data_IF_586081852122
#
_entry.id   IF_586081852122
#
_cell.length_a   1.000
_cell.length_b   1.000
_cell.length_c   1.000
_cell.angle_alpha   90.00
_cell.angle_beta   90.00
_cell.angle_gamma   90.00
#
_symmetry.space_group_name_H-M   'P 1'
#
loop_
_entity.id
_entity.type
_entity.pdbx_description
1 polymer ?
#
# COMPACT_ATOMS: atom_id res chain seq x y z
N UNK A 1 -1.24 -29.28 -9.33
CA UNK A 1 -0.28 -28.78 -9.91
C UNK A 1 0.10 -28.16 -8.38
N UNK A 2 1.49 -28.56 -7.58
CA UNK A 2 1.83 -28.24 -6.44
C UNK A 2 2.26 -26.38 -6.02
N UNK A 3 1.49 -26.38 -5.20
CA UNK A 3 1.60 -24.87 -5.05
C UNK A 3 2.70 -24.75 -4.32
N UNK A 4 3.83 -23.76 -4.90
CA UNK A 4 4.81 -23.55 -3.93
C UNK A 4 4.69 -22.47 -2.92
N UNK A 5 4.66 -22.99 -1.89
CA UNK A 5 4.85 -22.00 -0.56
C UNK A 5 6.26 -21.38 -0.43
N UNK A 6 6.07 -20.21 -0.86
CA UNK A 6 7.45 -19.03 -0.41
C UNK A 6 7.02 -18.85 1.32
N UNK A 7 8.00 -19.94 1.79
CA UNK A 7 8.34 -19.65 3.41
C UNK A 7 9.60 -18.76 3.53
N UNK A 8 8.95 -17.23 3.32
CA UNK A 8 9.89 -16.53 4.17
C UNK A 8 10.84 -16.89 6.00
N UNK A 9 11.63 -17.11 5.81
CA UNK A 9 11.80 -17.10 7.30
C UNK A 9 11.72 -16.15 8.38
N UNK A 10 11.33 -16.23 9.21
CA UNK A 10 10.92 -15.06 10.67
C UNK A 10 9.50 -14.28 10.37
N UNK A 11 8.56 -14.27 9.55
CA UNK A 11 7.05 -13.85 9.75
C UNK A 11 6.35 -15.07 10.12
N UNK A 12 5.67 -14.84 11.15
CA UNK A 12 4.35 -15.41 11.56
C UNK A 12 3.36 -15.69 10.49
N UNK A 13 3.18 -15.29 9.61
CA UNK A 13 2.31 -15.40 8.32
C UNK A 13 2.93 -16.64 7.26
N UNK A 14 2.25 -17.38 6.90
CA UNK A 14 2.17 -17.63 5.66
C UNK A 14 1.70 -17.38 4.86
N UNK A 15 2.25 -16.45 3.47
CA UNK A 15 1.50 -16.56 2.41
C UNK A 15 1.19 -16.98 1.36
N UNK A 16 -0.14 -17.04 0.58
CA UNK A 16 -0.09 -17.80 -0.26
C UNK A 16 0.18 -16.59 -1.52
N UNK A 17 0.43 -17.10 -2.50
CA UNK A 17 0.89 -16.10 -4.03
C UNK A 17 -0.79 -15.84 -4.24
N UNK A 18 -0.86 -14.58 -4.84
CA UNK A 18 -2.21 -14.28 -5.38
C UNK A 18 -2.53 -14.80 -6.73
N UNK A 19 -3.88 -15.03 -6.27
CA UNK A 19 -4.57 -15.72 -7.39
C UNK A 19 -4.28 -14.43 -8.85
N UNK A 20 -4.43 -15.16 -10.21
CA UNK A 20 -4.41 -14.27 -11.30
C UNK A 20 -2.97 -14.45 -11.90
N UNK A 21 -2.80 -13.43 -13.16
CA UNK A 21 -1.78 -13.54 -13.61
C UNK A 21 -0.86 -12.53 -14.00
N UNK A 22 -1.50 -11.15 -12.99
CA UNK A 22 -0.85 -10.01 -13.43
C UNK A 22 -1.58 -9.08 -14.68
N UNK A 23 -2.45 -9.07 -15.33
CA UNK A 23 -2.40 -8.75 -16.72
C UNK A 23 -3.66 -8.08 -16.72
N UNK A 24 -4.01 -7.27 -17.36
CA UNK A 24 -5.31 -6.33 -17.09
C UNK A 24 -7.00 -7.53 -17.46
N UNK A 25 -6.80 -8.76 -18.63
CA UNK A 25 -7.79 -9.28 -18.75
C UNK A 25 -7.33 -10.84 -17.26
N UNK A 26 -6.44 -10.59 -16.61
CA UNK A 26 -6.29 -11.69 -15.94
C UNK A 26 -5.85 -10.86 -14.44
N UNK A 27 -6.04 -10.21 -13.65
CA UNK A 27 -5.57 -9.45 -12.79
C UNK A 27 -5.03 -10.41 -11.63
N UNK A 28 -3.95 -10.44 -10.20
CA UNK A 28 -3.57 -10.67 -9.21
C UNK A 28 -5.37 -10.37 -8.61
N UNK A 29 -5.67 -10.88 -7.88
CA UNK A 29 -6.56 -11.08 -7.07
C UNK A 29 -6.36 -10.48 -5.24
N UNK A 30 -6.99 -9.45 -5.11
CA UNK A 30 -6.61 -9.28 -3.57
C UNK A 30 -8.24 -9.26 -2.93
N UNK A 31 -7.88 -11.00 -1.51
CA UNK A 31 -9.69 -11.16 -1.41
C UNK A 31 -9.76 -11.00 0.00
N UNK A 32 -8.44 -10.73 0.46
CA UNK A 32 -8.43 -10.75 1.93
C UNK A 32 -6.94 -9.37 2.36
N UNK A 33 -7.33 -9.11 3.48
CA UNK A 33 -6.23 -8.80 4.21
C UNK A 33 -4.84 -9.32 3.98
N UNK A 34 -4.52 -10.50 4.02
CA UNK A 34 -3.40 -11.60 4.07
C UNK A 34 -2.87 -11.00 2.53
N UNK A 35 -3.92 -11.01 1.41
CA UNK A 35 -3.70 -10.94 0.07
C UNK A 35 -3.14 -9.22 -0.13
N UNK A 36 -3.64 -8.31 0.48
CA UNK A 36 -2.79 -7.00 0.91
C UNK A 36 -1.62 -6.99 1.37
N UNK A 37 -1.11 -7.56 2.76
CA UNK A 37 -0.50 -8.10 3.03
C UNK A 37 0.71 -8.56 2.38
N UNK A 38 0.57 -9.16 1.57
CA UNK A 38 1.52 -10.58 0.55
C UNK A 38 2.03 -9.21 -0.62
N UNK A 39 0.86 -8.39 -1.13
CA UNK A 39 1.59 -7.09 -2.18
C UNK A 39 2.54 -6.31 -1.46
N UNK A 40 2.12 -5.96 -0.43
CA UNK A 40 3.14 -5.11 0.60
C UNK A 40 4.16 -5.43 0.56
N UNK A 41 4.10 -6.82 1.20
CA UNK A 41 5.60 -7.95 1.77
C UNK A 41 6.30 -7.73 0.37
N UNK A 42 5.78 -8.20 -0.82
CA UNK A 42 6.55 -8.08 -2.06
C UNK A 42 7.22 -6.47 -2.75
N UNK A 43 6.75 -5.65 -2.58
CA UNK A 43 7.13 -4.52 -2.50
C UNK A 43 8.29 -4.08 -1.62
N UNK A 44 8.44 -5.03 -0.39
CA UNK A 44 9.54 -4.11 0.58
C UNK A 44 10.72 -5.44 0.32
N UNK A 45 10.30 -6.06 -0.53
CA UNK A 45 11.50 -7.09 -0.69
C UNK A 45 13.05 -6.54 -1.56
N UNK A 46 13.07 -5.70 -2.19
CA UNK A 46 13.89 -5.03 -3.41
C UNK A 46 13.60 -5.25 -4.83
N UNK A 47 12.71 -6.09 -4.72
CA UNK A 47 12.27 -6.45 -5.97
C UNK A 47 11.68 -5.41 -7.03
N UNK A 48 12.34 -4.26 -7.43
CA UNK A 48 11.82 -3.01 -8.22
C UNK A 48 11.01 -3.30 -9.36
N UNK A 49 11.05 -4.56 -9.53
CA UNK A 49 10.18 -4.46 -10.60
C UNK A 49 8.59 -5.48 -10.08
N UNK A 50 8.70 -5.54 -9.08
CA UNK A 50 7.49 -6.09 -8.33
C UNK A 50 5.94 -5.30 -8.45
N UNK A 51 5.07 -5.44 -9.46
CA UNK A 51 3.59 -4.59 -9.50
C UNK A 51 4.09 -3.57 -10.69
N UNK A 52 5.40 -3.20 -11.15
CA UNK A 52 5.53 -2.45 -12.29
C UNK A 52 4.73 -2.93 -13.42
N UNK A 53 3.72 -2.09 -13.90
CA UNK A 53 2.82 -1.98 -14.99
C UNK A 53 1.91 -3.90 -14.57
N UNK A 54 1.62 -3.79 -13.64
CA UNK A 54 0.93 -5.71 -13.19
C UNK A 54 -0.40 -4.79 -12.55
N UNK A 55 -1.13 -5.39 -12.76
CA UNK A 55 -2.71 -5.08 -12.33
C UNK A 55 -3.08 -6.18 -11.34
N UNK A 56 -3.80 -5.40 -10.16
CA UNK A 56 -4.31 -6.14 -9.05
C UNK A 56 -5.92 -5.41 -8.94
N UNK A 57 -6.65 -6.36 -8.84
CA UNK A 57 -8.02 -5.99 -8.19
C UNK A 57 -8.78 -6.56 -6.88
N UNK A 58 -9.22 -5.55 -6.08
CA UNK A 58 -9.76 -5.84 -4.87
C UNK A 58 -11.09 -6.83 -5.39
N UNK A 59 -11.32 -7.36 -4.48
CA UNK A 59 -12.63 -8.11 -4.51
C UNK A 59 -13.27 -8.34 -3.46
N UNK A 60 -13.06 -7.73 -2.19
CA UNK A 60 -13.53 -7.36 -0.76
C UNK A 60 -13.46 -6.77 -0.05
N UNK A 61 -13.68 -5.93 0.79
CA UNK A 61 -13.50 -5.36 1.81
C UNK A 61 -12.23 -5.46 2.59
N UNK A 62 -11.05 -5.03 2.73
CA UNK A 62 -9.91 -5.38 3.59
C UNK A 62 -9.83 -4.60 4.96
N UNK A 63 -9.91 -5.49 5.91
CA UNK A 63 -9.79 -4.44 7.13
C UNK A 63 -8.68 -4.98 8.43
N UNK A 64 -8.31 -3.58 8.46
CA UNK A 64 -7.18 -3.21 9.11
C UNK A 64 -6.88 -4.42 10.52
N UNK A 65 -6.17 -4.87 11.61
CA UNK A 65 -4.70 -4.55 10.99
C UNK A 65 -4.20 -5.10 9.56
N UNK A 66 -3.98 -4.62 9.05
CA UNK A 66 -2.94 -4.99 7.42
C UNK A 66 -1.56 -5.40 7.87
N UNK A 67 -0.90 -6.29 8.33
CA UNK A 67 0.27 -6.18 8.13
C UNK A 67 1.06 -5.74 7.50
N UNK A 68 2.37 -4.82 8.14
CA UNK A 68 3.24 -4.60 7.27
C UNK A 68 2.63 -3.50 5.84
N UNK A 69 1.99 -3.11 6.14
CA UNK A 69 1.27 -1.73 5.25
C UNK A 69 1.47 -0.70 5.58
N UNK A 70 1.98 -0.29 6.32
CA UNK A 70 1.57 1.21 6.95
C UNK A 70 3.06 1.39 7.29
N UNK A 71 3.92 0.63 7.85
CA UNK A 71 5.28 0.91 8.13
C UNK A 71 6.16 0.00 6.88
N UNK A 72 6.97 0.71 6.19
CA UNK A 72 7.25 -0.40 5.15
C UNK A 72 9.31 -0.04 5.39
N UNK A 73 9.16 0.87 6.57
CA UNK A 73 10.70 1.11 6.60
C UNK A 73 11.57 2.70 6.35
N UNK A 74 12.26 2.50 5.85
CA UNK A 74 13.32 3.57 5.22
C UNK A 74 12.71 3.40 3.45
N UNK A 75 11.78 4.61 3.17
CA UNK A 75 11.40 5.19 1.69
C UNK A 75 12.52 4.44 0.80
N UNK A 76 14.12 4.63 0.93
CA UNK A 76 14.79 3.97 0.02
C UNK A 76 14.64 2.50 -0.10
N UNK A 77 14.26 1.60 0.71
CA UNK A 77 13.83 0.33 1.28
C UNK A 77 12.92 -0.07 0.61
N UNK A 78 11.85 0.82 0.40
CA UNK A 78 10.64 -0.14 -0.05
C UNK A 78 10.93 0.15 -1.64
N UNK A 79 10.45 -1.15 -2.14
CA UNK A 79 10.04 -0.69 -4.22
C UNK A 79 8.95 0.38 -3.93
N UNK A 80 8.91 0.83 -4.80
CA UNK A 80 7.81 2.05 -5.38
C UNK A 80 6.62 0.95 -5.94
N UNK A 81 5.50 1.38 -5.36
CA UNK A 81 4.22 0.72 -6.61
C UNK A 81 4.26 1.67 -7.59
N UNK A 82 3.89 0.53 -8.85
CA UNK A 82 4.50 1.25 -10.18
C UNK A 82 3.12 0.59 -11.14
N UNK A 83 2.09 -0.08 -10.52
CA UNK A 83 1.17 -0.87 -11.08
C UNK A 83 0.07 -0.40 -11.38
N UNK A 84 -0.79 -1.34 -11.50
CA UNK A 84 -2.88 -0.79 -11.47
C UNK A 84 -3.27 -1.31 -10.57
N UNK A 85 -3.81 -0.46 -9.55
CA UNK A 85 -4.59 -1.53 -8.55
C UNK A 85 -6.16 -0.77 -8.57
N UNK A 86 -6.74 -1.73 -9.20
CA UNK A 86 -8.55 -1.01 -8.99
C UNK A 86 -9.29 -1.84 -8.03
N UNK A 87 -9.46 -1.01 -6.57
CA UNK A 87 -10.41 -0.89 -5.77
C UNK A 87 -11.83 -2.24 -6.28
N UNK A 88 -12.29 -1.87 -7.18
CA UNK A 88 -13.64 -2.27 -7.87
C UNK A 88 -14.80 -1.74 -6.69
N UNK A 89 -14.62 -0.80 -6.01
CA UNK A 89 -15.90 -0.09 -5.42
C UNK A 89 -15.43 -0.55 -4.15
N UNK A 90 -14.84 -1.49 -3.34
CA UNK A 90 -14.66 -2.29 -2.13
C UNK A 90 -13.62 -0.70 -1.00
N UNK A 91 -13.85 -1.70 -0.07
CA UNK A 91 -13.23 -0.55 0.78
C UNK A 91 -11.80 -1.30 1.14
N UNK A 92 -10.91 -0.15 2.07
CA UNK A 92 -10.17 -0.31 3.13
C UNK A 92 -10.63 -0.06 4.07
N UNK A 93 -10.86 -0.56 5.28
CA UNK A 93 -11.43 -0.40 6.68
C UNK A 93 -10.57 0.07 8.16
N UNK A 94 -11.19 0.95 8.58
CA UNK A 94 -10.03 1.45 9.75
C UNK A 94 -8.64 0.80 9.49
N UNK A 95 -7.94 1.96 8.37
CA UNK A 95 -6.47 1.41 7.95
C UNK A 95 -6.20 2.32 9.60
N UNK A 96 -4.83 1.69 10.34
CA UNK A 96 -4.39 2.84 11.57
C UNK A 96 -3.01 2.32 11.41
N UNK A 97 -2.22 3.45 12.40
CA UNK A 97 -0.82 3.60 12.32
C UNK A 97 -0.72 4.48 13.90
N UNK A 98 -0.27 3.31 15.23
CA UNK A 98 0.07 4.26 15.97
C UNK A 98 1.38 4.18 15.81
N UNK A 99 2.49 5.27 15.78
CA UNK A 99 3.91 4.93 15.33
C UNK A 99 4.50 6.09 16.35
N UNK A 100 5.06 5.44 17.20
CA UNK A 100 6.34 6.13 18.35
C UNK A 100 7.73 6.77 17.98
N UNK A 101 8.07 5.68 16.99
CA UNK A 101 9.32 6.25 16.43
C UNK A 101 8.75 6.95 15.21
N UNK A 102 9.24 8.24 15.37
CA UNK A 102 9.93 9.10 13.86
C UNK A 102 11.07 8.48 13.38
N UNK A 103 10.71 7.60 12.22
CA UNK A 103 12.03 7.21 11.33
C UNK A 103 12.90 8.62 11.01
N UNK A 104 13.97 8.79 10.30
CA UNK A 104 14.49 9.45 9.23
C UNK A 104 13.63 10.11 8.52
N UNK A 105 14.07 11.28 7.72
CA UNK A 105 13.62 12.21 6.86
C UNK A 105 13.00 11.58 5.76
N UNK A 106 12.73 10.68 5.46
CA UNK A 106 12.91 9.36 4.13
C UNK A 106 11.41 8.76 4.53
N UNK A 107 11.14 8.65 6.11
CA UNK A 107 9.75 7.46 5.92
C UNK A 107 8.50 8.11 5.57
N UNK A 108 7.78 7.05 4.48
CA UNK A 108 7.05 7.59 3.86
C UNK A 108 5.67 6.53 4.59
N UNK A 109 4.46 7.20 5.00
CA UNK A 109 3.22 5.98 5.33
C UNK A 109 2.32 6.81 4.85
N UNK A 110 1.22 5.65 4.64
CA UNK A 110 0.05 5.57 3.89
C UNK A 110 -0.23 4.05 3.86
N UNK A 111 -1.63 4.13 2.72
CA UNK A 111 -1.77 2.61 2.39
C UNK A 111 -0.81 2.27 1.37
N UNK A 112 -0.47 2.90 0.43
CA UNK A 112 1.04 2.54 -0.24
C UNK A 112 2.23 3.82 0.34
N UNK A 113 3.39 3.16 0.76
CA UNK A 113 4.52 3.92 1.12
C UNK A 113 4.65 5.20 0.41
N UNK A 114 5.06 4.50 -1.29
CA UNK A 114 5.33 5.53 -2.37
C UNK A 114 4.63 4.66 -3.70
N UNK A 115 3.96 6.18 -4.11
CA UNK A 115 3.57 5.53 -6.04
C UNK A 115 4.74 6.12 -6.25
N UNK A 116 4.79 5.61 -7.20
CA UNK A 116 5.86 5.96 -8.39
C UNK A 116 5.16 5.89 -9.98
N UNK A 117 6.40 6.59 -10.61
CA UNK A 117 5.92 6.96 -12.04
C UNK A 117 5.16 5.51 -12.85
N UNK A 118 4.15 5.71 -13.44
CA UNK A 118 2.73 5.20 -14.20
C UNK A 118 2.13 3.94 -13.24
N UNK A 119 1.81 4.52 -11.60
CA UNK A 119 1.09 4.01 -10.93
C UNK A 119 -0.28 4.31 -11.13
N UNK A 120 -1.49 3.50 -11.03
CA UNK A 120 -2.58 3.97 -11.64
C UNK A 120 -3.41 3.45 -9.69
N UNK A 121 -4.21 4.23 -9.41
CA UNK A 121 -5.39 3.84 -8.33
C UNK A 121 -6.71 4.37 -8.63
N UNK A 122 -7.73 3.26 -8.42
CA UNK A 122 -8.85 3.58 -8.94
C UNK A 122 -10.12 3.12 -8.35
N UNK A 123 -11.16 3.85 -8.11
CA UNK A 123 -12.15 3.13 -7.56
C UNK A 123 -11.84 2.01 -6.17
N UNK A 124 -11.45 3.27 -4.58
CA UNK A 124 -11.18 2.69 -4.14
C UNK A 124 -11.83 3.52 -2.67
N UNK A 125 -12.26 3.18 -2.07
CA UNK A 125 -12.88 3.66 -0.42
C UNK A 125 -11.78 3.65 1.00
N UNK A 126 -11.12 3.97 1.24
CA UNK A 126 -10.22 4.47 2.18
C UNK A 126 -11.33 4.71 3.69
N UNK A 127 -11.98 3.68 4.71
CA UNK A 127 -12.77 4.50 5.34
C UNK A 127 -12.47 4.09 6.82
N UNK A 128 -12.38 5.09 7.66
CA UNK A 128 -12.23 5.10 9.77
C UNK A 128 -10.78 5.20 9.49
N UNK A 129 -9.78 5.34 8.99
CA UNK A 129 -8.75 5.98 8.57
C UNK A 129 -8.16 6.53 9.94
N UNK A 130 -6.91 6.04 10.88
CA UNK A 130 -7.10 6.69 11.63
C UNK A 130 -5.30 6.61 12.22
N UNK A 131 -4.37 7.35 11.76
CA UNK A 131 -3.00 7.64 11.52
C UNK A 131 -2.68 8.54 12.36
N UNK A 132 -1.77 8.26 13.46
CA UNK A 132 -1.04 8.97 14.23
C UNK A 132 0.90 8.80 13.97
N UNK A 133 1.65 9.47 13.42
CA UNK A 133 2.62 9.36 13.02
C UNK A 133 3.83 10.47 12.98
N UNK A 134 4.65 10.44 13.79
CA UNK A 134 5.58 11.42 14.24
C UNK A 134 6.99 11.80 13.34
N UNK A 135 6.50 11.49 12.09
CA UNK A 135 7.70 11.73 11.24
C UNK A 135 7.21 12.16 9.53
N UNK A 136 8.07 12.45 8.78
CA UNK A 136 7.65 13.23 7.49
C UNK A 136 6.74 12.18 6.16
N UNK A 137 6.03 13.04 5.35
CA UNK A 137 5.74 12.29 4.26
C UNK A 137 4.31 11.01 4.50
N UNK A 138 3.28 11.59 5.29
CA UNK A 138 1.80 10.78 5.90
C UNK A 138 0.92 11.59 4.54
N UNK A 139 -0.04 10.67 4.69
CA UNK A 139 -0.65 10.75 3.48
C UNK A 139 -2.02 9.65 3.82
N UNK A 140 -3.01 9.52 3.89
CA UNK A 140 -4.15 8.45 3.62
C UNK A 140 -3.80 7.22 2.49
N UNK A 141 -3.93 7.47 1.22
CA UNK A 141 -3.54 6.64 0.32
C UNK A 141 -2.03 6.66 0.06
N UNK A 142 -1.33 7.58 0.00
CA UNK A 142 0.20 7.40 0.02
C UNK A 142 1.23 8.11 0.72
N UNK A 143 2.01 8.11 0.87
CA UNK A 143 3.34 8.73 2.01
C UNK A 143 4.02 9.77 0.75
N UNK A 144 4.35 9.40 -0.50
CA UNK A 144 4.90 10.02 -1.10
C UNK A 144 4.64 9.33 -2.52
N UNK A 145 4.49 10.43 -3.68
CA UNK A 145 3.73 10.21 -5.26
C UNK A 145 5.03 10.82 -6.01
N UNK A 146 5.63 9.80 -7.04
CA UNK A 146 6.82 10.34 -8.04
C UNK A 146 6.68 10.06 -8.92
N UNK A 147 6.71 11.30 -10.12
CA UNK A 147 5.83 10.77 -11.48
C UNK A 147 4.79 11.13 -11.98
N UNK A 148 4.53 10.76 -13.26
CA UNK A 148 3.03 10.65 -13.82
C UNK A 148 2.19 9.44 -12.72
N UNK A 149 1.17 10.04 -11.97
CA UNK A 149 0.56 9.37 -11.53
C UNK A 149 -0.79 9.01 -11.59
N UNK A 150 -1.58 8.15 -11.71
CA UNK A 150 -3.33 8.46 -11.95
C UNK A 150 -4.10 8.03 -10.74
N UNK A 151 -4.93 8.69 -10.37
CA UNK A 151 -5.67 8.55 -9.19
C UNK A 151 -6.89 9.27 -9.47
N UNK A 152 -8.35 7.78 -9.42
CA UNK A 152 -9.17 8.33 -9.62
C UNK A 152 -10.42 7.54 -8.60
N UNK A 153 -11.40 8.14 -8.54
CA UNK A 153 -12.67 7.85 -7.97
C UNK A 153 -12.22 7.24 -6.42
N UNK A 154 -11.56 7.97 -5.65
CA UNK A 154 -11.01 7.95 -4.32
C UNK A 154 -11.95 8.23 -3.55
N UNK A 155 -12.12 7.74 -2.33
CA UNK A 155 -13.08 8.35 -1.43
C UNK A 155 -12.19 7.79 -0.22
N UNK A 156 -12.03 8.84 1.25
CA UNK A 156 -10.99 9.62 2.15
C UNK A 156 -11.98 9.61 3.05
N UNK A 157 -11.87 8.77 4.23
CA UNK A 157 -12.59 9.10 4.92
C UNK A 157 -11.64 8.84 6.62
N UNK A 158 -11.23 9.69 7.37
CA UNK A 158 -10.63 9.29 8.25
C UNK A 158 -9.45 10.74 9.25
N UNK A 159 -8.53 10.42 9.87
CA UNK A 159 -7.55 11.27 10.30
C UNK A 159 -6.06 10.70 10.38
N UNK A 160 -5.27 12.16 10.01
CA UNK A 160 -3.70 11.79 9.98
C UNK A 160 -3.59 13.20 11.18
N UNK A 161 -2.07 12.66 11.68
CA UNK A 161 -1.73 13.47 12.83
C UNK A 161 -0.20 13.04 12.64
N UNK A 162 0.58 14.13 12.31
CA UNK A 162 1.66 13.93 12.17
C UNK A 162 2.29 15.50 13.11
N UNK A 163 3.63 15.28 14.10
CA UNK A 163 4.56 16.16 14.44
C UNK A 163 5.85 16.55 13.18
N UNK A 164 5.42 16.31 12.23
CA UNK A 164 6.46 16.94 11.29
C UNK A 164 5.56 17.47 9.41
N UNK A 165 6.66 17.92 8.40
CA UNK A 165 6.03 18.30 7.28
C UNK A 165 5.58 17.38 6.55
N UNK A 166 5.35 18.02 5.84
CA UNK A 166 4.31 16.96 4.04
C UNK A 166 3.67 15.75 4.83
N UNK A 167 2.37 16.35 5.12
CA UNK A 167 1.08 15.74 5.39
C UNK A 167 -0.14 16.46 4.74
N UNK A 168 -0.87 15.27 4.21
CA UNK A 168 -1.77 15.42 3.20
C UNK A 168 -3.02 14.38 3.52
N UNK A 169 -4.18 14.90 3.54
CA UNK A 169 -5.57 13.91 3.23
C UNK A 169 -5.23 12.76 2.50
N UNK A 170 -4.72 12.73 0.78
CA UNK A 170 -4.53 12.22 0.21
C UNK A 170 -3.04 11.48 0.15
N UNK A 171 -1.91 12.15 -0.33
CA UNK A 171 -0.43 11.90 -0.27
C UNK A 171 0.06 12.97 0.75
N UNK A 172 1.19 12.21 1.44
CA UNK A 172 1.87 13.25 2.11
C UNK A 172 3.03 14.33 1.26
N UNK A 173 3.61 13.76 0.35
CA UNK A 173 4.34 14.92 -0.22
C UNK A 173 4.35 13.97 -2.02
N UNK A 174 4.41 15.13 -2.93
CA UNK A 174 4.72 14.98 -4.40
C UNK A 174 5.67 15.52 -4.63
N UNK A 175 6.45 14.68 -5.31
CA UNK A 175 8.19 15.15 -6.07
C UNK A 175 7.92 15.27 -7.63
#
# INVERSE_FOLDING_TARGET
RDKMVSMVRDTKYIYEMLNGEGTEENPYLITSTNDFAYLVSQLATYDRNYGYGQFFKQIADIKAPIPNCLYQGNAYKSAPFAGNYDGDSHKILNLTYLGTNGGEQSDAIGLFSILHDGAVIRNLDIEGADIEYPGNCCGLLAGVANGNIRIENITLNGNIKSTKDKVGGLIGYIE
#
